data_IF_276671806766
#
_entry.id   IF_276671806766
#
_cell.length_a   1.000
_cell.length_b   1.000
_cell.length_c   1.000
_cell.angle_alpha   90.00
_cell.angle_beta   90.00
_cell.angle_gamma   90.00
#
_symmetry.space_group_name_H-M   'P 1'
#
loop_
_entity.id
_entity.type
_entity.pdbx_description
1 polymer ?
#
# COMPACT_ATOMS: atom_id res chain seq x y z
N UNK A 1 -21.92 -5.87 -24.35
CA UNK A 1 -22.86 -5.91 -24.76
C UNK A 1 -23.39 -4.38 -24.28
N UNK A 2 -23.29 -3.44 -24.77
CA UNK A 2 -23.52 -1.78 -23.95
C UNK A 2 -25.17 -1.97 -24.00
N UNK A 3 -25.63 -1.72 -22.78
CA UNK A 3 -26.55 -1.14 -21.97
C UNK A 3 -27.63 -0.21 -22.99
N UNK A 4 -28.62 -0.65 -23.34
CA UNK A 4 -29.56 0.18 -24.08
C UNK A 4 -29.98 1.71 -23.07
N UNK A 5 -30.03 2.83 -23.21
CA UNK A 5 -30.45 3.82 -22.64
C UNK A 5 -31.63 3.98 -22.24
N UNK A 6 -32.52 2.92 -22.29
CA UNK A 6 -33.81 2.76 -22.32
C UNK A 6 -33.84 1.51 -21.14
N UNK A 7 -32.92 0.61 -21.22
CA UNK A 7 -32.93 -0.22 -20.01
C UNK A 7 -32.24 0.50 -18.56
N UNK A 8 -31.30 1.01 -18.72
CA UNK A 8 -30.77 2.10 -17.67
C UNK A 8 -31.95 3.23 -17.15
N UNK A 9 -32.48 3.40 -17.80
CA UNK A 9 -33.89 4.54 -17.41
C UNK A 9 -34.87 3.88 -16.61
N UNK A 10 -35.18 2.58 -16.99
CA UNK A 10 -36.58 1.34 -16.26
C UNK A 10 -35.52 1.39 -15.27
N UNK A 11 -33.98 1.02 -14.83
CA UNK A 11 -33.49 0.48 -13.85
C UNK A 11 -33.29 1.87 -12.96
N UNK A 12 -33.23 2.85 -13.12
CA UNK A 12 -32.92 3.87 -12.44
C UNK A 12 -34.45 4.11 -11.68
N UNK A 13 -35.10 4.34 -12.55
CA UNK A 13 -36.56 4.59 -12.21
C UNK A 13 -37.27 3.21 -11.03
N UNK A 14 -36.99 2.43 -11.27
CA UNK A 14 -37.02 0.78 -10.39
C UNK A 14 -36.03 1.45 -8.97
N UNK A 15 -35.11 1.60 -8.67
CA UNK A 15 -34.43 2.12 -8.13
C UNK A 15 -34.39 3.28 -6.99
N UNK A 16 -35.16 4.05 -7.72
CA UNK A 16 -35.54 5.57 -6.75
C UNK A 16 -36.88 5.68 -6.37
N UNK A 17 -37.77 4.25 -6.36
CA UNK A 17 -38.69 4.12 -6.14
C UNK A 17 -39.12 3.80 -4.68
N UNK A 18 -40.05 3.67 -3.99
CA UNK A 18 -40.39 3.54 -3.00
C UNK A 18 -41.25 2.22 -2.57
N UNK A 19 -41.38 1.52 -3.46
CA UNK A 19 -42.43 0.23 -3.68
C UNK A 19 -42.61 0.05 -5.18
N UNK A 20 -43.42 -1.13 -5.79
CA UNK A 20 -43.58 -1.61 -6.54
C UNK A 20 -43.99 -0.54 -7.60
N UNK A 21 -43.36 -0.60 -9.02
CA UNK A 21 -43.65 0.33 -10.43
C UNK A 21 -44.59 -0.85 -11.44
N UNK A 22 -45.90 -0.16 -11.84
CA UNK A 22 -46.71 -1.30 -12.89
C UNK A 22 -45.68 -0.53 -14.32
N UNK A 23 -46.08 -1.80 -15.43
CA UNK A 23 -45.31 -1.21 -16.65
C UNK A 23 -46.30 0.04 -17.23
N UNK A 24 -47.44 0.54 -16.46
CA UNK A 24 -47.66 1.35 -16.95
C UNK A 24 -47.55 3.13 -16.33
N UNK A 25 -47.17 2.77 -15.06
CA UNK A 25 -46.37 4.16 -14.23
C UNK A 25 -44.83 4.24 -14.91
N UNK A 26 -44.03 3.38 -15.53
CA UNK A 26 -43.33 3.21 -16.16
C UNK A 26 -42.97 4.06 -17.30
N UNK A 27 -44.47 3.30 -18.41
CA UNK A 27 -44.77 4.19 -19.26
C UNK A 27 -45.04 5.79 -19.86
N UNK A 28 -45.59 5.51 -18.34
CA UNK A 28 -45.94 7.62 -18.49
C UNK A 28 -44.49 8.12 -18.06
N UNK A 29 -44.00 7.80 -16.93
CA UNK A 29 -42.57 8.54 -16.34
C UNK A 29 -41.88 8.62 -17.29
N UNK A 30 -41.89 7.49 -18.48
CA UNK A 30 -40.39 7.72 -19.75
C UNK A 30 -41.09 8.06 -20.57
N UNK A 31 -42.59 8.71 -21.15
CA UNK A 31 -43.14 8.65 -22.40
C UNK A 31 -42.85 7.66 -23.64
N UNK A 32 -43.47 6.08 -22.73
CA UNK A 32 -43.10 5.32 -24.61
C UNK A 32 -44.64 4.64 -24.01
N UNK A 33 -44.71 3.59 -24.98
CA UNK A 33 -45.31 2.54 -24.53
C UNK A 33 -45.29 1.43 -23.79
N UNK A 34 -46.04 0.89 -22.84
CA UNK A 34 -46.20 -0.12 -22.22
C UNK A 34 -45.32 -1.56 -22.80
N UNK A 35 -45.86 -1.63 -24.34
CA UNK A 35 -45.11 -2.63 -24.94
C UNK A 35 -43.77 -2.28 -25.11
N UNK A 36 -42.93 -1.58 -25.19
CA UNK A 36 -41.39 -0.57 -25.26
C UNK A 36 -40.81 -1.05 -23.81
N UNK A 37 -42.05 -0.83 -22.81
CA UNK A 37 -41.50 -1.73 -21.49
C UNK A 37 -40.96 -3.05 -21.59
N UNK A 38 -41.88 -4.02 -21.82
CA UNK A 38 -42.13 -4.82 -22.02
C UNK A 38 -40.93 -5.47 -22.48
N UNK A 39 -40.57 -5.13 -23.64
CA UNK A 39 -39.55 -5.47 -24.70
C UNK A 39 -38.35 -5.33 -24.06
N UNK A 40 -37.91 -4.18 -22.76
CA UNK A 40 -36.90 -4.29 -22.44
C UNK A 40 -36.88 -4.86 -20.46
N UNK A 41 -37.83 -5.35 -20.69
CA UNK A 41 -37.75 -5.92 -19.07
C UNK A 41 -36.89 -7.53 -19.50
N UNK A 42 -36.60 -8.12 -20.77
CA UNK A 42 -35.58 -8.88 -20.34
C UNK A 42 -34.01 -8.48 -20.21
N UNK A 43 -33.94 -7.55 -20.67
CA UNK A 43 -32.46 -6.84 -20.67
C UNK A 43 -32.23 -6.11 -19.08
N UNK A 44 -33.35 -5.73 -18.53
CA UNK A 44 -33.33 -5.54 -17.33
C UNK A 44 -33.23 -6.11 -16.38
N UNK A 45 -33.88 -7.60 -16.11
CA UNK A 45 -33.54 -8.62 -16.21
C UNK A 45 -32.82 -9.23 -15.88
N UNK A 46 -31.72 -9.47 -16.87
CA UNK A 46 -30.50 -9.58 -17.25
C UNK A 46 -29.07 -9.26 -16.18
N UNK A 47 -29.36 -7.79 -16.43
CA UNK A 47 -28.76 -6.73 -15.63
C UNK A 47 -28.77 -7.01 -14.25
N UNK A 48 -30.36 -6.91 -13.75
CA UNK A 48 -30.16 -6.97 -12.30
C UNK A 48 -29.51 -8.54 -11.81
N UNK A 49 -29.75 -9.21 -12.52
CA UNK A 49 -29.75 -11.01 -11.73
C UNK A 49 -27.99 -10.99 -12.26
N UNK A 50 -26.85 -9.98 -12.98
CA UNK A 50 -25.84 -9.73 -12.74
C UNK A 50 -24.99 -9.60 -11.79
N UNK A 51 -25.93 -8.20 -10.64
CA UNK A 51 -25.68 -7.91 -9.39
C UNK A 51 -26.04 -9.09 -8.27
N UNK A 52 -26.77 -10.29 -9.07
CA UNK A 52 -27.32 -11.16 -7.92
C UNK A 52 -28.37 -10.15 -7.14
N UNK A 53 -29.26 -9.75 -7.86
CA UNK A 53 -30.80 -8.76 -7.49
C UNK A 53 -31.42 -9.84 -8.44
N UNK A 54 -32.68 -9.32 -7.85
CA UNK A 54 -34.22 -10.14 -8.56
C UNK A 54 -34.87 -8.90 -8.89
N UNK A 55 -35.77 -9.28 -10.13
CA UNK A 55 -36.66 -8.49 -10.23
C UNK A 55 -38.13 -9.03 -10.14
N UNK A 56 -38.52 -8.53 -8.96
CA UNK A 56 -40.21 -9.31 -8.79
C UNK A 56 -41.21 -8.90 -9.28
N UNK A 57 -42.13 -9.46 -9.77
CA UNK A 57 -43.07 -9.06 -10.26
C UNK A 57 -44.38 -10.22 -9.83
N UNK A 58 -44.13 -10.79 -8.95
CA UNK A 58 -45.14 -12.03 -8.03
C UNK A 58 -46.51 -11.63 -7.59
N UNK A 59 -46.42 -10.34 -7.32
CA UNK A 59 -47.75 -9.63 -6.85
C UNK A 59 -48.40 -9.61 -7.97
N UNK A 60 -48.39 -9.02 -9.34
CA UNK A 60 -48.74 -8.64 -10.09
C UNK A 60 -48.92 -7.07 -9.91
N UNK A 61 -48.37 -6.56 -9.06
CA UNK A 61 -48.42 -5.13 -8.66
C UNK A 61 -47.46 -3.78 -9.46
N UNK A 62 -46.73 -4.48 -10.19
CA UNK A 62 -45.69 -4.28 -10.78
C UNK A 62 -44.29 -4.52 -10.54
N UNK A 63 -42.98 -3.91 -10.95
CA UNK A 63 -41.58 -4.85 -10.92
C UNK A 63 -41.03 -3.95 -9.58
N UNK A 64 -40.11 -4.70 -9.00
CA UNK A 64 -39.44 -4.29 -7.78
C UNK A 64 -37.92 -4.57 -7.87
N UNK A 65 -36.94 -4.52 -7.03
CA UNK A 65 -35.37 -5.16 -7.31
C UNK A 65 -35.39 -5.00 -5.43
N UNK A 66 -34.96 -6.69 -5.70
CA UNK A 66 -34.84 -7.26 -4.33
C UNK A 66 -33.21 -7.60 -4.69
N UNK A 67 -33.11 -7.56 -3.36
CA UNK A 67 -31.54 -8.33 -2.67
C UNK A 67 -30.67 -7.91 -1.71
N UNK A 68 -29.39 -7.89 -1.71
CA UNK A 68 -28.27 -7.49 -0.57
C UNK A 68 -28.90 -6.34 -0.57
N UNK A 69 -28.61 -5.44 0.57
CA UNK A 69 -28.16 -3.69 0.71
C UNK A 69 -26.91 -3.25 -0.30
N UNK A 70 -26.18 -3.96 -0.44
CA UNK A 70 -24.84 -4.01 -0.84
C UNK A 70 -24.93 -4.03 -2.36
N UNK A 71 -25.44 -5.03 -3.25
CA UNK A 71 -25.33 -4.98 -4.11
C UNK A 71 -26.57 -4.28 -5.46
N UNK A 72 -28.03 -3.49 -3.97
CA UNK A 72 -28.49 -2.10 -4.42
C UNK A 72 -27.25 -1.19 -4.79
N UNK A 73 -26.39 -1.07 -3.81
CA UNK A 73 -25.42 0.27 -3.55
C UNK A 73 -24.65 0.28 -5.07
N UNK A 74 -24.27 -0.96 -5.42
CA UNK A 74 -23.24 -1.42 -6.50
C UNK A 74 -23.96 -1.20 -7.99
N UNK A 75 -25.00 -1.80 -7.59
CA UNK A 75 -25.54 -1.36 -9.45
C UNK A 75 -26.17 0.05 -9.22
N UNK A 76 -26.78 0.82 -7.87
CA UNK A 76 -26.60 2.59 -7.77
C UNK A 76 -25.33 3.22 -8.22
N UNK A 77 -24.39 2.63 -7.93
CA UNK A 77 -23.43 3.62 -8.16
C UNK A 77 -22.79 3.25 -9.74
N UNK A 78 -22.81 1.74 -10.37
CA UNK A 78 -22.52 2.05 -11.56
C UNK A 78 -23.58 2.72 -13.11
N UNK A 79 -24.68 3.16 -12.16
CA UNK A 79 -25.63 4.23 -13.02
C UNK A 79 -25.25 5.17 -12.76
N UNK A 80 -25.29 5.94 -11.48
CA UNK A 80 -24.38 7.15 -11.34
C UNK A 80 -23.36 7.94 -11.77
N UNK A 81 -21.98 6.56 -12.15
CA UNK A 81 -21.08 7.01 -12.45
C UNK A 81 -21.18 7.13 -14.25
N UNK A 82 -21.82 6.53 -14.72
CA UNK A 82 -22.29 6.95 -16.26
C UNK A 82 -22.28 8.06 -16.74
N UNK A 83 -22.49 8.98 -16.18
CA UNK A 83 -22.51 10.75 -16.09
C UNK A 83 -20.94 11.32 -17.17
N UNK A 84 -19.99 10.41 -16.77
CA UNK A 84 -18.83 10.92 -17.37
C UNK A 84 -17.90 9.59 -17.80
N UNK A 85 -17.66 9.66 -19.48
CA UNK A 85 -17.07 8.80 -19.82
C UNK A 85 -15.59 8.60 -19.54
N UNK A 86 -15.65 7.39 -18.60
CA UNK A 86 -14.61 7.57 -18.13
C UNK A 86 -13.42 5.91 -18.74
N UNK A 87 -12.58 6.33 -19.25
CA UNK A 87 -12.04 5.14 -19.90
C UNK A 87 -11.11 5.13 -19.11
N UNK A 88 -11.26 3.78 -18.14
CA UNK A 88 -9.57 3.37 -17.78
C UNK A 88 -8.85 2.83 -18.36
N UNK A 89 -7.37 2.83 -18.24
CA UNK A 89 -6.08 2.28 -19.00
C UNK A 89 -6.22 0.43 -18.88
N UNK A 90 -5.94 -0.06 -19.13
CA UNK A 90 -5.99 -1.85 -19.14
C UNK A 90 -5.49 -2.17 -17.58
N UNK A 91 -4.06 -1.46 -17.18
CA UNK A 91 -3.93 -1.34 -15.76
C UNK A 91 -4.79 -0.88 -14.38
N UNK A 92 -5.95 0.17 -14.92
CA UNK A 92 -6.85 0.83 -13.75
C UNK A 92 -7.94 -0.35 -14.09
N UNK A 93 -7.85 -1.10 -15.00
CA UNK A 93 -9.26 -1.92 -14.84
C UNK A 93 -8.53 -3.06 -14.26
N UNK A 94 -7.34 -3.37 -14.23
CA UNK A 94 -7.31 -5.25 -13.40
C UNK A 94 -7.44 -4.85 -12.30
N UNK A 95 -6.71 -3.45 -11.87
CA UNK A 95 -6.20 -2.67 -10.27
C UNK A 95 -7.75 -2.73 -9.74
N UNK A 96 -9.00 -2.06 -10.71
CA UNK A 96 -10.37 -2.16 -9.54
C UNK A 96 -10.62 -3.13 -9.54
N UNK A 97 -10.78 -4.40 -10.88
CA UNK A 97 -11.51 -5.58 -10.80
C UNK A 97 -10.58 -6.33 -9.51
N UNK A 98 -9.68 -6.24 -9.39
CA UNK A 98 -9.03 -7.09 -8.41
C UNK A 98 -9.01 -6.23 -6.72
N UNK A 99 -9.17 -5.32 -6.57
CA UNK A 99 -9.92 -4.34 -5.36
C UNK A 99 -11.15 -4.70 -4.95
N UNK A 100 -12.19 -5.12 -6.50
CA UNK A 100 -13.53 -5.32 -6.21
C UNK A 100 -13.57 -6.83 -5.97
N UNK A 101 -13.21 -7.97 -6.59
CA UNK A 101 -13.37 -9.22 -5.61
C UNK A 101 -12.53 -9.56 -4.52
N UNK A 102 -11.79 -8.92 -4.30
CA UNK A 102 -10.74 -8.81 -2.54
C UNK A 102 -11.66 -8.43 -2.00
N UNK A 103 -12.79 -7.24 -2.17
CA UNK A 103 -13.57 -6.73 -1.09
C UNK A 103 -14.49 -8.10 -1.02
N UNK A 104 -15.15 -8.77 -2.10
CA UNK A 104 -15.90 -9.98 -1.79
C UNK A 104 -15.72 -11.21 -2.28
N UNK A 105 -16.68 -12.14 -0.97
CA UNK A 105 -15.95 -13.69 -0.80
C UNK A 105 -16.49 -14.16 -1.70
N UNK A 106 -17.80 -13.71 -2.60
CA UNK A 106 -18.87 -14.35 -3.47
C UNK A 106 -18.18 -14.19 -4.99
N UNK A 107 -19.30 -15.06 -5.96
CA UNK A 107 -18.38 -14.72 -7.29
C UNK A 107 -19.46 -13.32 -7.99
N UNK A 108 -18.55 -13.26 -8.49
CA UNK A 108 -19.42 -11.29 -9.38
C UNK A 108 -18.98 -12.03 -11.00
N UNK A 109 -20.23 -11.53 -11.69
CA UNK A 109 -20.34 -12.15 -12.80
C UNK A 109 -19.67 -10.93 -13.70
N UNK A 110 -19.39 -11.73 -14.56
CA UNK A 110 -18.35 -10.88 -15.75
C UNK A 110 -18.94 -9.94 -16.05
N UNK A 111 -20.56 -9.80 -16.74
CA UNK A 111 -21.11 -8.98 -17.04
C UNK A 111 -21.33 -7.65 -16.01
N UNK A 112 -21.53 -8.08 -14.54
CA UNK A 112 -21.57 -6.65 -13.91
C UNK A 112 -20.31 -6.31 -13.74
N UNK A 113 -19.33 -6.78 -13.64
CA UNK A 113 -17.56 -6.10 -13.74
C UNK A 113 -17.66 -5.16 -15.23
N UNK A 114 -18.36 -5.65 -16.17
CA UNK A 114 -18.00 -5.13 -17.23
C UNK A 114 -19.62 -3.71 -17.54
N UNK A 115 -20.28 -3.86 -16.67
CA UNK A 115 -21.01 -2.81 -16.94
C UNK A 115 -20.67 -1.61 -15.90
N UNK A 116 -20.03 -1.85 -14.55
CA UNK A 116 -19.27 -1.03 -13.65
C UNK A 116 -18.02 -0.43 -14.60
N UNK A 117 -16.90 -1.20 -15.46
CA UNK A 117 -15.82 -0.55 -15.90
C UNK A 117 -16.37 0.01 -17.49
N UNK A 118 -17.80 0.34 -17.90
CA UNK A 118 -17.90 0.62 -19.14
C UNK A 118 -17.61 0.17 -19.74
N UNK A 119 -17.62 -0.96 -20.18
CA UNK A 119 -16.55 -1.92 -20.87
C UNK A 119 -17.25 -3.20 -21.69
N UNK A 120 -16.66 -3.87 -22.57
CA UNK A 120 -17.31 -5.31 -22.97
C UNK A 120 -17.15 -6.62 -21.99
N UNK A 121 -17.95 -7.46 -21.51
CA UNK A 121 -17.71 -8.79 -21.72
C UNK A 121 -16.32 -9.27 -21.78
N UNK A 122 -16.06 -9.18 -23.36
CA UNK A 122 -14.76 -9.57 -23.81
C UNK A 122 -13.37 -8.93 -23.14
N UNK A 123 -13.47 -7.84 -23.24
CA UNK A 123 -12.43 -7.12 -22.66
C UNK A 123 -11.94 -7.44 -21.25
N UNK A 124 -13.28 -7.92 -19.98
CA UNK A 124 -13.16 -8.04 -18.94
C UNK A 124 -12.28 -9.75 -19.17
N UNK A 125 -12.71 -10.33 -19.52
CA UNK A 125 -12.29 -11.41 -19.97
C UNK A 125 -10.37 -11.67 -20.85
N UNK A 126 -10.33 -10.79 -21.02
CA UNK A 126 -8.73 -10.41 -21.59
C UNK A 126 -7.79 -10.08 -20.40
N UNK A 127 -8.16 -8.95 -19.50
CA UNK A 127 -8.17 -8.44 -18.33
C UNK A 127 -7.78 -9.61 -16.84
N UNK A 128 -8.81 -10.81 -17.60
CA UNK A 128 -8.05 -11.29 -16.40
C UNK A 128 -6.75 -12.43 -16.44
N UNK A 129 -6.36 -11.96 -17.84
CA UNK A 129 -4.86 -12.61 -17.89
C UNK A 129 -3.98 -12.18 -17.39
N UNK A 130 -4.29 -10.59 -17.57
CA UNK A 130 -3.39 -9.92 -16.73
C UNK A 130 -3.47 -9.82 -15.33
N UNK A 131 -4.48 -10.01 -15.17
CA UNK A 131 -4.67 -9.91 -13.65
C UNK A 131 -4.28 -11.49 -12.86
N UNK A 132 -4.22 -12.30 -13.36
CA UNK A 132 -3.60 -13.76 -13.34
C UNK A 132 -1.77 -13.62 -13.14
N UNK A 133 -1.74 -12.91 -14.00
CA UNK A 133 -0.15 -12.50 -13.81
C UNK A 133 0.55 -11.77 -12.97
N UNK A 134 -0.55 -10.65 -12.42
CA UNK A 134 -0.54 -9.80 -11.56
C UNK A 134 -0.53 -10.75 -10.24
N UNK A 135 -1.20 -12.01 -9.88
CA UNK A 135 -1.41 -12.89 -8.86
C UNK A 135 -0.36 -13.37 -8.40
N UNK A 136 0.40 -13.89 -9.22
CA UNK A 136 1.73 -14.59 -8.94
C UNK A 136 2.62 -14.32 -7.56
N UNK A 137 2.96 -15.28 -7.01
CA UNK A 137 3.51 -14.95 -5.70
C UNK A 137 2.96 -14.33 -4.49
N UNK A 138 1.52 -13.97 -5.22
CA UNK A 138 0.97 -13.56 -3.88
C UNK A 138 -0.04 -14.32 -2.65
N UNK A 139 -0.03 -15.98 -3.18
CA UNK A 139 -0.71 -16.90 -2.38
C UNK A 139 -2.67 -16.67 -2.25
N UNK A 140 -2.75 -15.87 -3.22
CA UNK A 140 -4.42 -15.58 -3.84
C UNK A 140 -4.32 -16.18 -5.04
N UNK A 141 -5.53 -16.74 -5.16
CA UNK A 141 -5.86 -17.87 -6.84
C UNK A 141 -7.26 -17.41 -7.37
N UNK A 142 -7.39 -17.09 -8.67
CA UNK A 142 -8.36 -16.55 -9.42
C UNK A 142 -9.44 -18.17 -9.69
N UNK A 143 -10.22 -18.17 -9.30
CA UNK A 143 -11.20 -19.13 -9.71
C UNK A 143 -12.51 -18.44 -10.71
N UNK A 144 -12.40 -19.32 -11.55
CA UNK A 144 -13.88 -19.29 -12.63
C UNK A 144 -14.95 -20.19 -12.55
N UNK A 145 -16.13 -19.62 -12.33
CA UNK A 145 -17.09 -20.90 -12.13
C UNK A 145 -18.27 -20.10 -13.56
N UNK A 146 -18.62 -21.49 -14.24
CA UNK A 146 -19.64 -21.39 -15.08
C UNK A 146 -20.82 -20.49 -14.86
N UNK A 147 -21.90 -20.22 -14.99
CA UNK A 147 -23.16 -19.02 -14.86
C UNK A 147 -22.47 -18.73 -13.63
N UNK A 148 -22.09 -18.67 -12.33
CA UNK A 148 -21.52 -17.92 -11.08
C UNK A 148 -20.59 -16.69 -11.37
N UNK A 149 -19.69 -17.10 -12.00
CA UNK A 149 -18.81 -16.00 -12.49
C UNK A 149 -17.37 -15.86 -11.91
N UNK A 150 -16.90 -14.61 -11.27
CA UNK A 150 -15.46 -15.24 -11.03
C UNK A 150 -15.59 -14.36 -9.66
N UNK A 151 -13.91 -15.46 -8.27
CA UNK A 151 -13.77 -14.74 -7.22
C UNK A 151 -12.28 -15.21 -7.04
N UNK A 152 -11.71 -14.71 -6.04
CA UNK A 152 -10.50 -14.53 -5.58
C UNK A 152 -10.68 -15.94 -4.16
N UNK A 153 -9.77 -16.85 -4.27
CA UNK A 153 -9.89 -17.65 -3.03
C UNK A 153 -8.59 -17.33 -2.73
N UNK A 154 -8.05 -17.81 -1.36
CA UNK A 154 -6.80 -18.24 -0.73
C UNK A 154 -6.88 -17.38 0.89
N UNK A 155 -5.92 -18.05 1.67
CA UNK A 155 -5.89 -17.16 2.93
C UNK A 155 -6.51 -15.78 3.55
N UNK A 156 -6.84 -15.48 3.79
CA UNK A 156 -6.96 -13.84 4.69
C UNK A 156 -5.99 -12.89 4.51
N UNK A 157 -5.34 -13.37 5.19
CA UNK A 157 -4.20 -12.23 5.29
C UNK A 157 -3.29 -11.77 4.25
N UNK A 158 -2.94 -12.98 3.44
CA UNK A 158 -2.38 -12.25 1.63
C UNK A 158 -3.74 -11.78 1.01
N UNK A 159 -4.82 -11.76 1.23
CA UNK A 159 -6.12 -11.20 0.38
C UNK A 159 -5.81 -9.70 1.07
N UNK A 160 -5.63 -9.48 2.14
CA UNK A 160 -5.75 -7.85 3.00
C UNK A 160 -4.51 -7.55 2.55
N UNK A 161 -3.25 -7.96 2.56
CA UNK A 161 -1.82 -7.62 2.11
C UNK A 161 -2.14 -7.01 0.83
N UNK A 162 -2.88 -8.36 -0.18
CA UNK A 162 -3.06 -7.86 -2.28
C UNK A 162 -3.41 -6.46 -2.05
N UNK A 163 -4.63 -6.38 -1.41
CA UNK A 163 -6.15 -5.38 -1.24
C UNK A 163 -4.98 -3.95 -1.26
N UNK A 164 -4.14 -3.78 0.11
CA UNK A 164 -3.11 -2.57 0.25
C UNK A 164 -2.12 -2.55 -0.60
N UNK A 165 -1.59 -3.32 -1.24
CA UNK A 165 -0.56 -2.94 -2.46
C UNK A 165 -1.19 -2.54 -3.72
N UNK A 166 -2.13 -3.25 -4.01
CA UNK A 166 -3.07 -2.36 -5.36
C UNK A 166 -4.00 -1.15 -5.10
N UNK A 167 -4.35 -1.24 -4.03
CA UNK A 167 -4.47 0.22 -3.53
C UNK A 167 -3.26 1.27 -3.26
N UNK A 168 -2.23 0.93 -3.02
CA UNK A 168 -1.39 2.05 -2.55
C UNK A 168 -0.86 2.52 -3.63
N UNK A 169 -0.33 1.62 -4.97
CA UNK A 169 0.09 2.14 -5.87
C UNK A 169 -0.88 3.18 -6.63
N UNK A 170 -1.75 3.52 -6.01
CA UNK A 170 -3.22 4.24 -7.39
C UNK A 170 -3.10 5.34 -6.58
N UNK A 171 -3.04 5.49 -5.25
CA UNK A 171 -3.09 6.43 -4.51
C UNK A 171 -1.77 6.99 -3.94
N UNK A 172 -1.78 8.33 -4.44
CA UNK A 172 -0.55 8.82 -3.54
C UNK A 172 -0.83 9.49 -1.89
N UNK A 173 0.08 9.16 -0.98
CA UNK A 173 -0.43 9.94 0.37
C UNK A 173 -0.54 10.92 0.92
N UNK A 174 -0.42 12.25 -0.41
CA UNK A 174 -0.60 13.50 0.24
C UNK A 174 -2.00 13.71 -0.54
N UNK A 175 -2.36 12.92 -1.32
CA UNK A 175 -3.76 13.19 -2.36
C UNK A 175 -4.66 11.91 -0.97
N UNK A 176 -4.46 11.16 -0.36
CA UNK A 176 -4.91 10.49 1.09
C UNK A 176 -5.20 10.91 1.76
N UNK A 177 -4.58 11.40 2.57
CA UNK A 177 -4.71 12.09 3.57
C UNK A 177 -5.43 14.06 3.13
N UNK A 178 -5.41 14.33 2.11
CA UNK A 178 -6.15 15.28 1.86
C UNK A 178 -7.69 14.77 1.79
N UNK A 179 -8.21 13.87 1.04
CA UNK A 179 -9.01 13.26 1.13
C UNK A 179 -9.78 13.17 2.31
N UNK A 180 -9.06 12.44 3.44
CA UNK A 180 -9.51 12.23 4.79
C UNK A 180 -9.64 13.32 5.80
N UNK A 181 -8.85 14.67 5.68
CA UNK A 181 -9.15 15.82 6.13
C UNK A 181 -10.38 16.63 5.44
N UNK A 182 -11.10 16.22 4.45
CA UNK A 182 -12.22 17.11 3.79
C UNK A 182 -11.35 18.41 2.56
N UNK A 183 -10.33 18.41 2.71
CA UNK A 183 -9.27 19.15 1.72
C UNK A 183 -9.59 18.79 0.24
N UNK A 184 -9.34 20.14 -0.32
CA UNK A 184 -9.45 19.93 -1.76
C UNK A 184 -8.21 18.51 -2.37
N UNK A 185 -8.85 17.60 -2.11
CA UNK A 185 -7.95 16.27 -3.12
C UNK A 185 -8.26 16.24 -4.59
N UNK A 186 -7.57 15.80 -5.30
CA UNK A 186 -7.33 15.67 -6.84
C UNK A 186 -8.30 14.36 -6.93
N UNK A 187 -9.54 14.06 -7.77
CA UNK A 187 -10.20 13.41 -7.97
C UNK A 187 -9.53 12.04 -8.60
N UNK A 188 -9.45 10.61 -7.95
CA UNK A 188 -9.14 9.48 -7.90
C UNK A 188 -9.99 8.67 -7.49
N UNK A 189 -10.23 7.90 -9.09
CA UNK A 189 -10.95 6.53 -8.85
C UNK A 189 -11.20 5.52 -7.83
N UNK A 190 -9.65 5.78 -7.68
CA UNK A 190 -9.25 4.26 -5.76
C UNK A 190 -10.31 4.73 -4.61
N UNK A 191 -9.84 6.18 -4.78
CA UNK A 191 -10.45 7.17 -3.55
C UNK A 191 -12.00 6.61 -3.82
N UNK A 192 -12.89 6.95 -4.77
CA UNK A 192 -13.96 6.68 -4.70
C UNK A 192 -14.62 5.40 -4.90
N UNK A 193 -13.67 4.04 -5.63
CA UNK A 193 -13.70 2.87 -5.23
C UNK A 193 -13.83 2.33 -3.35
N UNK A 194 -13.00 3.29 -2.51
CA UNK A 194 -12.83 2.89 -0.79
C UNK A 194 -14.32 3.51 -0.27
N UNK A 195 -14.86 4.65 -1.26
CA UNK A 195 -16.13 5.51 -0.55
C UNK A 195 -17.16 4.00 -1.00
N UNK A 196 -17.16 3.76 -2.41
CA UNK A 196 -18.43 2.70 -2.09
C UNK A 196 -18.35 1.27 -1.62
N UNK A 197 -17.41 0.98 -1.26
CA UNK A 197 -16.69 -0.23 -0.33
C UNK A 197 -16.94 0.43 1.14
N UNK A 198 -17.44 1.37 1.36
CA UNK A 198 -17.87 1.91 3.06
C UNK A 198 -16.52 1.93 3.79
N UNK A 199 -15.37 2.57 3.05
CA UNK A 199 -14.05 2.25 3.67
C UNK A 199 -13.91 3.96 4.47
N UNK A 200 -14.86 4.62 3.89
CA UNK A 200 -14.32 6.44 4.41
C UNK A 200 -14.65 6.84 5.64
N UNK A 201 -15.57 6.34 6.17
CA UNK A 201 -16.28 6.47 7.58
C UNK A 201 -15.46 5.51 8.34
N UNK A 202 -14.77 4.52 8.68
CA UNK A 202 -13.85 3.96 9.24
C UNK A 202 -12.11 4.32 8.87
N UNK A 203 -11.56 4.80 8.14
CA UNK A 203 -10.81 5.45 7.48
C UNK A 203 -10.69 6.93 8.32
N UNK A 204 -11.53 7.63 8.01
CA UNK A 204 -11.62 9.13 8.62
C UNK A 204 -11.44 9.08 10.47
N UNK A 205 -12.37 7.97 11.04
CA UNK A 205 -12.69 8.14 12.43
C UNK A 205 -11.01 7.33 12.54
N UNK A 206 -10.56 6.67 12.00
CA UNK A 206 -9.10 5.91 12.46
C UNK A 206 -7.80 6.73 11.98
N UNK A 207 -7.64 8.12 11.07
CA UNK A 207 -6.62 8.82 11.12
C UNK A 207 -7.35 10.01 12.19
N UNK A 208 -7.71 9.92 12.57
CA UNK A 208 -8.50 11.53 13.49
C UNK A 208 -7.80 10.82 15.09
N UNK A 209 -8.30 9.39 14.82
CA UNK A 209 -7.89 8.77 16.62
C UNK A 209 -6.05 8.44 16.39
N UNK A 210 -5.43 7.80 14.90
CA UNK A 210 -4.24 7.85 14.63
C UNK A 210 -3.46 9.11 15.30
N UNK A 211 -3.96 10.39 15.05
CA UNK A 211 -2.98 11.52 14.80
C UNK A 211 -3.09 11.73 16.69
N UNK A 212 -3.62 11.43 17.76
CA UNK A 212 -3.69 11.77 19.12
C UNK A 212 -2.32 10.53 19.06
N UNK A 213 -2.86 9.30 18.88
CA UNK A 213 -1.65 8.30 19.22
C UNK A 213 -0.31 8.70 18.75
N UNK A 214 -0.07 9.38 17.40
CA UNK A 214 1.24 9.93 17.34
C UNK A 214 1.99 10.75 18.04
N UNK A 215 1.18 11.32 18.74
CA UNK A 215 1.36 12.63 19.39
C UNK A 215 1.87 12.07 20.93
N UNK A 216 1.24 11.63 21.07
CA UNK A 216 0.93 11.06 22.67
C UNK A 216 2.39 9.82 23.02
N UNK A 217 2.48 9.13 21.79
CA UNK A 217 4.02 8.28 21.85
C UNK A 217 5.10 8.80 21.31
N UNK A 218 4.86 9.97 20.38
CA UNK A 218 6.26 10.59 19.63
C UNK A 218 6.39 9.60 18.53
N UNK A 219 5.59 8.87 17.78
CA UNK A 219 6.06 8.11 16.72
C UNK A 219 6.35 8.66 15.68
N UNK A 220 7.22 7.72 15.23
CA UNK A 220 8.14 8.04 14.09
C UNK A 220 7.81 7.60 13.05
N UNK A 221 6.74 8.01 12.14
CA UNK A 221 6.20 7.20 11.17
C UNK A 221 5.85 8.44 10.05
N UNK A 222 6.56 7.52 8.84
CA UNK A 222 6.23 7.81 7.41
C UNK A 222 4.85 8.17 6.82
N UNK A 223 4.33 9.36 5.88
CA UNK A 223 3.18 9.13 5.51
C UNK A 223 2.54 8.06 4.72
N UNK A 224 3.60 7.57 4.03
CA UNK A 224 3.45 6.57 3.41
C UNK A 224 2.98 5.29 4.44
N UNK A 225 3.64 4.86 5.33
CA UNK A 225 3.57 4.29 6.57
C UNK A 225 2.02 3.93 7.01
N UNK A 226 1.98 5.44 7.39
CA UNK A 226 0.95 5.96 7.96
C UNK A 226 -0.41 5.40 7.49
N UNK A 227 -0.36 5.83 5.64
CA UNK A 227 -1.14 5.26 4.98
C UNK A 227 -1.43 3.78 4.92
N UNK A 228 -0.51 3.00 4.77
CA UNK A 228 -0.60 1.73 4.66
C UNK A 228 -1.44 1.39 5.93
N UNK A 229 -0.65 1.94 7.19
CA UNK A 229 -1.38 1.29 8.39
C UNK A 229 -2.60 1.44 8.73
N UNK A 230 -3.17 2.69 8.31
CA UNK A 230 -4.87 2.99 7.87
C UNK A 230 -5.64 2.21 7.21
N UNK A 231 -5.43 2.21 5.81
CA UNK A 231 -6.22 1.09 5.03
C UNK A 231 -6.16 -0.16 5.92
N UNK A 232 -5.06 -1.04 6.30
CA UNK A 232 -4.97 -2.29 6.72
C UNK A 232 -5.62 -2.71 7.76
N UNK A 233 -5.74 -1.54 8.57
CA UNK A 233 -6.72 -1.75 9.86
C UNK A 233 -7.91 -1.25 9.37
N UNK A 234 -8.26 -0.39 8.79
CA UNK A 234 -10.22 -0.51 7.93
C UNK A 234 -10.39 -1.60 7.25
N UNK A 235 -9.16 -2.65 6.81
CA UNK A 235 -9.50 -3.76 5.91
C UNK A 235 -10.14 -4.46 7.36
N UNK A 236 -9.04 -4.67 8.35
CA UNK A 236 -9.30 -5.13 9.00
C UNK A 236 -10.25 -5.06 10.33
N UNK A 237 -11.15 -4.14 10.22
CA UNK A 237 -12.52 -3.71 10.52
C UNK A 237 -13.47 -4.47 10.01
N UNK A 238 -13.68 -4.38 8.81
CA UNK A 238 -14.58 -4.72 7.63
C UNK A 238 -14.10 -6.13 7.81
N UNK A 239 -13.55 -6.89 7.62
CA UNK A 239 -13.14 -8.21 7.92
C UNK A 239 -12.88 -9.53 8.66
N UNK A 240 -13.00 -9.19 9.69
CA UNK A 240 -12.67 -9.33 11.27
C UNK A 240 -13.50 -10.73 11.48
N UNK A 241 -14.59 -11.30 10.99
CA UNK A 241 -15.32 -12.12 10.72
C UNK A 241 -14.73 -13.11 10.10
N UNK A 242 -14.25 -12.68 9.50
CA UNK A 242 -13.71 -13.51 7.89
C UNK A 242 -12.10 -14.29 8.31
N UNK A 243 -12.00 -14.51 8.98
CA UNK A 243 -10.58 -15.87 9.74
C UNK A 243 -11.31 -16.65 10.14
N UNK A 244 -11.49 -17.74 10.08
CA UNK A 244 -12.40 -18.81 10.82
C UNK A 244 -10.99 -19.73 11.28
N UNK A 245 -11.19 -20.11 12.38
CA UNK A 245 -10.57 -20.85 13.41
C UNK A 245 -9.70 -21.87 13.33
N UNK A 246 -10.08 -22.45 11.62
CA UNK A 246 -9.49 -23.64 10.71
C UNK A 246 -8.54 -22.80 9.79
N UNK A 247 -8.53 -21.63 9.38
CA UNK A 247 -7.40 -21.10 8.75
C UNK A 247 -5.85 -21.38 9.74
N UNK A 248 -4.87 -22.07 9.06
CA UNK A 248 -3.51 -22.21 9.66
C UNK A 248 -3.32 -20.67 9.32
N UNK A 249 -3.31 -20.03 10.55
CA UNK A 249 -2.72 -18.43 10.88
C UNK A 249 -1.44 -19.15 10.77
N UNK A 250 -0.74 -18.66 9.75
CA UNK A 250 0.68 -18.80 9.86
C UNK A 250 1.54 -18.80 11.01
N UNK A 251 2.05 -19.86 11.14
CA UNK A 251 2.81 -19.39 12.42
C UNK A 251 3.85 -18.46 12.64
N UNK A 252 3.16 -17.18 13.03
CA UNK A 252 3.34 -15.76 12.95
C UNK A 252 4.31 -16.71 14.50
N UNK A 253 5.46 -16.49 14.22
CA UNK A 253 6.73 -16.86 15.08
C UNK A 253 6.79 -15.31 15.76
N UNK A 254 5.69 -15.07 16.52
CA UNK A 254 6.16 -13.69 17.64
C UNK A 254 7.33 -14.16 18.50
N UNK A 255 8.72 -13.53 18.12
CA UNK A 255 9.76 -13.60 18.98
C UNK A 255 9.24 -13.06 20.08
N UNK A 256 9.36 -13.20 21.26
CA UNK A 256 8.57 -12.73 22.63
C UNK A 256 9.73 -11.01 22.69
N UNK A 257 10.00 -10.53 21.59
CA UNK A 257 10.81 -9.41 21.48
C UNK A 257 9.30 -7.76 22.08
N UNK A 258 8.25 -8.07 22.86
CA UNK A 258 7.30 -6.91 23.29
C UNK A 258 8.21 -5.89 24.04
N UNK A 259 8.95 -4.73 23.60
CA UNK A 259 8.75 -3.71 24.03
C UNK A 259 7.91 -3.12 24.65
N UNK A 260 8.18 -2.65 26.05
CA UNK A 260 6.66 -1.76 26.72
C UNK A 260 5.78 -0.70 26.02
N UNK A 261 6.42 -0.09 25.15
CA UNK A 261 6.31 0.82 24.03
C UNK A 261 5.18 -0.02 23.10
N UNK A 262 5.69 -1.01 22.46
CA UNK A 262 4.74 -1.87 21.16
C UNK A 262 3.70 -2.16 22.04
N UNK A 263 3.72 -2.68 23.21
CA UNK A 263 2.69 -3.07 24.17
C UNK A 263 1.25 -1.91 24.57
N UNK A 264 1.90 -0.84 24.93
CA UNK A 264 1.43 0.71 25.24
C UNK A 264 0.41 0.92 23.95
N UNK A 265 1.12 1.11 22.66
CA UNK A 265 0.77 1.59 21.22
C UNK A 265 -0.51 0.35 20.68
N UNK A 266 -0.08 -1.06 21.10
CA UNK A 266 -1.18 -2.01 20.70
C UNK A 266 -2.43 -1.90 21.63
N UNK A 267 -2.12 -1.45 22.91
CA UNK A 267 -3.47 -1.25 24.12
C UNK A 267 -4.51 0.53 23.58
N UNK A 268 -3.64 1.17 22.79
CA UNK A 268 -4.60 2.52 22.50
C UNK A 268 -4.84 1.78 21.62
N UNK A 269 -4.88 1.30 20.17
CA UNK A 269 -5.49 0.72 18.91
C UNK A 269 -6.61 -0.23 19.28
N UNK A 270 -6.10 -1.22 20.07
CA UNK A 270 -7.06 -1.77 20.58
C UNK A 270 -8.46 -1.55 21.56
N UNK A 271 -7.90 -0.17 22.24
CA UNK A 271 -9.18 0.44 22.68
C UNK A 271 -9.96 1.06 21.49
N UNK A 272 -9.16 1.52 20.65
CA UNK A 272 -9.89 2.52 19.51
C UNK A 272 -10.61 1.40 18.31
N UNK A 273 -10.64 0.22 18.59
CA UNK A 273 -11.34 -0.94 17.57
C UNK A 273 -12.27 -1.35 18.74
N UNK A 274 -12.47 -1.59 20.26
CA UNK A 274 -13.31 -2.22 21.14
C UNK A 274 -14.12 -0.86 21.50
N UNK A 275 -13.82 0.57 21.11
CA UNK A 275 -14.84 1.64 21.80
C UNK A 275 -15.36 2.15 20.47
N UNK A 276 -14.42 2.94 19.54
CA UNK A 276 -15.13 3.39 18.25
C UNK A 276 -16.25 2.14 17.18
N UNK A 277 -15.42 1.52 17.29
CA UNK A 277 -16.17 0.15 16.60
C UNK A 277 -16.56 -1.00 16.80
N UNK A 278 -16.67 -1.19 18.28
CA UNK A 278 -17.36 -2.50 18.96
C UNK A 278 -16.65 -3.35 18.03
N UNK A 279 -15.55 -3.84 18.11
CA UNK A 279 -14.79 -5.20 17.71
C UNK A 279 -14.30 -6.15 18.85
N UNK A 280 -14.53 -7.02 19.01
CA UNK A 280 -14.06 -8.29 19.91
C UNK A 280 -12.69 -8.85 19.28
N UNK A 281 -11.55 -8.74 19.40
CA UNK A 281 -10.62 -9.83 18.93
C UNK A 281 -10.64 -11.22 19.05
N UNK A 282 -11.12 -12.06 18.32
CA UNK A 282 -10.28 -13.48 18.57
C UNK A 282 -9.50 -13.82 18.59
N UNK A 283 -8.93 -14.77 19.34
CA UNK A 283 -7.29 -15.53 19.93
C UNK A 283 -6.36 -15.14 17.97
N UNK A 284 -6.96 -15.59 17.37
CA UNK A 284 -6.23 -15.52 16.10
C UNK A 284 -6.33 -14.55 15.76
N UNK A 285 -7.14 -13.32 15.83
CA UNK A 285 -7.12 -12.15 15.01
C UNK A 285 -5.95 -11.22 16.14
N UNK A 286 -5.76 -11.62 17.53
CA UNK A 286 -5.04 -10.99 18.12
C UNK A 286 -3.07 -11.20 17.72
N UNK A 287 -3.25 -12.62 17.02
CA UNK A 287 -1.89 -12.76 16.98
C UNK A 287 -1.47 -12.00 15.59
N UNK A 288 -2.39 -12.17 14.51
CA UNK A 288 -2.18 -11.57 13.37
C UNK A 288 -2.02 -9.65 13.97
N UNK A 289 -2.81 -9.28 14.61
CA UNK A 289 -3.02 -7.89 15.19
C UNK A 289 -1.89 -7.45 15.63
N UNK A 290 -1.29 -8.54 16.75
CA UNK A 290 0.16 -8.30 17.19
C UNK A 290 1.34 -7.72 16.33
N UNK A 291 1.31 -8.87 14.95
CA UNK A 291 2.82 -9.18 14.39
C UNK A 291 2.55 -8.17 13.30
N UNK A 292 1.46 -7.21 12.86
CA UNK A 292 0.53 -6.33 12.20
C UNK A 292 1.46 -5.04 12.67
N UNK A 293 0.99 -4.93 13.81
CA UNK A 293 1.48 -4.03 14.80
C UNK A 293 3.08 -3.41 14.88
N UNK A 294 4.13 -5.31 15.44
CA UNK A 294 5.39 -4.90 15.18
C UNK A 294 5.91 -4.32 13.86
N UNK A 295 5.37 -5.19 12.72
CA UNK A 295 6.25 -4.60 11.18
C UNK A 295 5.92 -2.98 11.57
N UNK A 296 4.78 -2.41 11.69
CA UNK A 296 4.92 -0.77 11.56
C UNK A 296 5.09 -0.12 12.16
N UNK A 297 5.12 -0.32 13.79
CA UNK A 297 5.51 0.01 14.74
C UNK A 297 7.25 -0.26 15.35
N UNK A 298 7.52 -1.06 15.62
CA UNK A 298 8.99 -2.01 15.82
C UNK A 298 10.06 -1.18 15.10
N UNK A 299 9.43 -0.47 13.68
CA UNK A 299 10.96 0.07 12.53
C UNK A 299 11.22 1.44 13.39
N UNK A 300 10.53 2.26 14.43
CA UNK A 300 10.27 3.37 14.52
C UNK A 300 11.14 3.46 16.20
N UNK A 301 10.96 2.00 16.68
CA UNK A 301 12.08 2.18 18.02
C UNK A 301 13.62 0.64 18.13
N UNK A 302 13.53 -0.07 16.86
CA UNK A 302 14.97 -0.59 16.88
C UNK A 302 15.98 -0.36 17.26
N UNK A 303 16.40 0.74 17.48
CA UNK A 303 17.65 1.24 17.81
C UNK A 303 18.32 0.79 18.96
N UNK A 304 17.33 0.07 19.99
CA UNK A 304 17.73 0.07 21.03
C UNK A 304 17.97 -1.37 22.06
N UNK A 305 16.78 -2.07 22.03
CA UNK A 305 16.87 -3.41 22.50
C UNK A 305 16.69 -4.75 22.01
N UNK A 306 17.56 -4.83 20.80
CA UNK A 306 17.34 -6.40 20.30
C UNK A 306 18.41 -7.01 19.83
N UNK A 307 19.75 -6.94 20.41
CA UNK A 307 20.80 -7.56 20.63
C UNK A 307 20.65 -9.17 20.49
N UNK A 308 19.50 -10.04 20.60
CA UNK A 308 19.56 -11.21 20.26
C UNK A 308 19.32 -12.10 19.17
N UNK A 309 18.54 -11.72 18.31
CA UNK A 309 18.10 -11.83 17.21
C UNK A 309 18.61 -11.60 16.57
N UNK A 310 19.27 -10.20 16.11
CA UNK A 310 20.23 -9.11 15.40
C UNK A 310 21.07 -10.28 15.10
N UNK A 311 21.84 -11.06 15.77
CA UNK A 311 23.16 -11.59 15.97
C UNK A 311 22.86 -12.45 14.75
N UNK A 312 21.63 -13.01 14.76
CA UNK A 312 21.67 -14.41 13.76
C UNK A 312 22.19 -14.62 12.18
N UNK A 313 21.39 -13.07 11.56
CA UNK A 313 21.82 -12.47 10.10
C UNK A 313 22.70 -11.70 9.90
N UNK A 314 23.39 -11.12 10.87
CA UNK A 314 24.98 -10.17 11.38
C UNK A 314 25.75 -10.84 10.29
N UNK A 315 26.00 -12.12 10.23
CA UNK A 315 27.34 -12.90 9.58
C UNK A 315 26.69 -12.99 7.97
N UNK A 316 25.75 -13.00 7.78
CA UNK A 316 25.44 -13.15 6.42
C UNK A 316 25.12 -11.54 5.72
N UNK A 317 24.92 -10.48 6.55
CA UNK A 317 24.87 -9.40 5.84
C UNK A 317 26.59 -8.54 5.69
N UNK A 318 27.65 -9.22 6.68
CA UNK A 318 28.85 -8.79 6.53
C UNK A 318 29.51 -9.83 5.16
N UNK A 319 28.81 -11.04 5.39
CA UNK A 319 29.29 -11.52 4.06
C UNK A 319 28.42 -11.50 2.84
N UNK A 320 27.53 -10.78 2.58
CA UNK A 320 26.93 -10.22 1.24
C UNK A 320 27.41 -8.56 1.30
N UNK A 321 27.53 -7.85 2.14
CA UNK A 321 28.57 -6.41 1.65
C UNK A 321 29.87 -7.13 1.54
N UNK A 322 30.37 -7.99 1.76
CA UNK A 322 31.67 -8.27 0.94
C UNK A 322 31.78 -8.54 -0.02
N UNK A 323 30.82 -10.00 -0.53
CA UNK A 323 30.72 -10.34 -1.73
C UNK A 323 30.46 -9.38 -2.73
N UNK A 324 29.02 -8.72 -2.37
CA UNK A 324 29.03 -7.33 -3.29
C UNK A 324 29.73 -6.36 -4.05
N UNK A 325 30.97 -5.98 -2.42
CA UNK A 325 31.99 -4.97 -3.15
C UNK A 325 33.12 -5.39 -4.08
N UNK A 326 33.44 -6.99 -3.44
CA UNK A 326 34.38 -7.52 -4.56
C UNK A 326 34.08 -7.77 -6.12
N UNK A 327 33.01 -8.09 -6.46
CA UNK A 327 32.09 -8.18 -7.52
C UNK A 327 31.77 -6.75 -8.03
N UNK A 328 31.27 -5.93 -7.27
CA UNK A 328 31.41 -4.28 -8.14
C UNK A 328 32.19 -3.60 -7.68
N UNK A 329 33.49 -3.96 -7.27
CA UNK A 329 34.60 -2.82 -6.82
C UNK A 329 34.52 -2.19 -6.60
N UNK A 330 33.48 -1.82 -5.46
CA UNK A 330 33.03 -0.44 -4.71
C UNK A 330 33.64 -0.71 -2.99
N UNK A 331 33.92 0.21 -2.05
CA UNK A 331 33.97 -0.36 -1.05
C UNK A 331 33.19 -0.17 0.32
N UNK A 332 32.05 -0.43 -0.22
CA UNK A 332 30.92 -0.98 0.54
C UNK A 332 30.98 -0.56 2.23
N UNK A 333 32.36 -1.58 2.45
CA UNK A 333 32.40 -2.05 4.18
C UNK A 333 33.01 -0.50 4.80
N UNK A 334 33.22 0.79 4.35
CA UNK A 334 33.83 1.58 4.76
C UNK A 334 32.35 2.65 5.16
N UNK A 335 31.10 2.09 4.60
CA UNK A 335 30.11 2.73 5.30
C UNK A 335 29.58 1.71 6.52
N UNK A 336 29.80 2.73 8.05
CA UNK A 336 29.22 1.91 9.18
C UNK A 336 27.82 1.64 9.72
N UNK A 337 27.67 2.30 8.21
CA UNK A 337 25.88 2.48 9.09
C UNK A 337 25.26 1.42 7.69
N UNK A 338 25.79 1.32 6.74
CA UNK A 338 24.98 0.09 5.53
C UNK A 338 24.52 -1.22 6.52
N UNK A 339 25.84 -1.87 6.95
CA UNK A 339 25.32 -3.32 7.67
C UNK A 339 24.16 -2.71 8.25
N UNK A 340 24.05 -2.08 9.13
CA UNK A 340 23.05 -1.86 10.44
C UNK A 340 21.77 -1.65 9.60
N UNK A 341 21.59 -0.50 8.88
CA UNK A 341 20.69 -0.47 7.52
C UNK A 341 19.84 -1.63 7.23
N UNK A 342 20.88 -2.41 6.64
CA UNK A 342 20.46 -4.11 5.75
C UNK A 342 19.79 -4.65 6.70
N UNK A 343 20.63 -4.83 8.02
CA UNK A 343 20.05 -5.73 8.89
C UNK A 343 18.88 -5.48 9.63
N UNK A 344 18.14 -4.88 10.03
CA UNK A 344 16.67 -4.30 10.10
C UNK A 344 16.14 -4.37 8.70
N UNK A 345 16.51 -3.88 7.51
CA UNK A 345 15.46 -3.83 6.22
C UNK A 345 15.21 -5.50 6.14
N UNK A 346 16.34 -6.30 6.23
CA UNK A 346 16.45 -7.85 5.99
C UNK A 346 15.74 -8.74 6.76
N UNK A 347 15.92 -8.48 8.29
CA UNK A 347 15.14 -9.05 9.32
C UNK A 347 13.92 -8.73 8.74
N UNK A 348 13.39 -7.51 8.60
CA UNK A 348 11.55 -7.23 8.06
C UNK A 348 11.34 -8.02 7.19
N UNK A 349 11.88 -8.21 5.41
CA UNK A 349 11.27 -8.71 4.61
C UNK A 349 11.64 -10.20 4.64
N UNK A 350 12.68 -10.72 5.65
CA UNK A 350 12.68 -12.21 5.90
C UNK A 350 11.68 -12.88 6.84
N UNK A 351 10.81 -11.76 7.87
CA UNK A 351 9.04 -11.74 8.23
C UNK A 351 8.37 -11.95 7.40
N UNK A 352 7.84 -10.99 6.71
CA UNK A 352 7.07 -10.96 5.50
C UNK A 352 7.01 -11.99 4.95
N UNK A 353 8.80 -12.55 3.89
CA UNK A 353 8.49 -13.56 3.43
C UNK A 353 8.19 -14.76 3.85
N UNK A 354 8.37 -15.46 5.24
CA UNK A 354 7.99 -16.53 5.75
C UNK A 354 6.59 -16.20 6.15
N UNK A 355 6.16 -15.16 6.38
CA UNK A 355 4.73 -15.14 6.38
C UNK A 355 3.69 -15.31 5.10
N UNK A 356 4.32 -14.78 3.97
CA UNK A 356 3.52 -14.77 2.83
C UNK A 356 3.08 -13.67 2.06
N UNK A 357 3.74 -12.41 2.95
CA UNK A 357 3.18 -11.47 2.52
C UNK A 357 4.10 -10.95 1.63
N UNK A 358 3.82 -10.18 0.82
CA UNK A 358 4.53 -9.41 -0.92
C UNK A 358 4.46 -8.20 -0.18
N UNK A 359 5.28 -7.36 -0.58
CA UNK A 359 5.34 -5.61 -0.44
C UNK A 359 5.63 -5.36 -2.56
N UNK A 360 5.55 -4.48 -2.33
CA UNK A 360 5.48 -3.66 -3.77
C UNK A 360 6.51 -2.31 -4.34
N UNK A 361 7.37 -2.62 -4.55
CA UNK A 361 8.23 -1.36 -4.71
C UNK A 361 7.97 -0.40 -5.67
N UNK A 362 7.30 0.39 -5.67
CA UNK A 362 7.03 1.43 -7.22
C UNK A 362 7.66 2.03 -7.24
N UNK A 363 9.27 1.82 -7.01
CA UNK A 363 10.52 2.50 -7.77
C UNK A 363 10.90 1.19 -8.21
N UNK A 364 10.86 0.01 -8.71
CA UNK A 364 11.70 -1.62 -9.02
C UNK A 364 12.48 -0.75 -10.57
N UNK A 365 11.75 -0.45 -10.98
CA UNK A 365 11.72 -0.37 -12.48
C UNK A 365 12.88 1.44 -12.64
N UNK A 366 12.62 2.13 -11.74
CA UNK A 366 13.40 2.94 -11.97
C UNK A 366 14.91 2.76 -11.28
N UNK A 367 14.82 2.10 -10.29
CA UNK A 367 15.99 1.17 -9.38
C UNK A 367 16.93 0.53 -10.17
N UNK A 368 16.01 -0.30 -11.14
CA UNK A 368 16.45 -1.26 -12.19
C UNK A 368 17.42 -0.63 -13.20
N UNK A 369 17.01 0.51 -13.64
CA UNK A 369 17.26 1.14 -14.94
C UNK A 369 18.64 2.14 -14.02
N UNK A 370 18.83 2.51 -13.14
CA UNK A 370 19.51 3.57 -12.43
C UNK A 370 21.45 2.63 -12.81
N UNK A 371 21.26 1.46 -11.93
CA UNK A 371 22.17 1.00 -12.05
C UNK A 371 22.13 -1.00 -12.38
N UNK A 372 21.89 -1.23 -13.29
CA UNK A 372 21.36 -2.57 -13.63
C UNK A 372 22.66 -3.69 -13.22
N UNK A 373 23.76 -3.15 -13.01
CA UNK A 373 25.01 -4.14 -12.88
C UNK A 373 25.03 -4.30 -11.81
N UNK A 374 24.60 -3.07 -10.57
CA UNK A 374 24.52 -3.41 -9.27
C UNK A 374 23.49 -4.06 -8.90
N UNK A 375 22.44 -3.70 -9.29
CA UNK A 375 20.98 -4.68 -8.98
C UNK A 375 21.03 -6.11 -9.37
N UNK A 376 21.81 -6.78 -10.58
CA UNK A 376 21.89 -8.45 -11.04
C UNK A 376 22.72 -8.76 -9.51
N UNK A 377 23.92 -7.77 -9.66
CA UNK A 377 25.18 -8.28 -8.54
C UNK A 377 24.52 -8.77 -6.62
N UNK A 378 23.56 -7.98 -6.50
CA UNK A 378 22.80 -8.24 -4.90
C UNK A 378 22.02 -8.91 -4.92
N UNK A 379 21.07 -9.40 -6.35
CA UNK A 379 19.90 -9.87 -6.94
C UNK A 379 20.86 -11.98 -6.69
N UNK A 380 22.11 -11.98 -7.26
CA UNK A 380 23.12 -13.02 -7.41
C UNK A 380 23.32 -13.33 -5.51
N UNK A 381 23.87 -12.27 -5.21
CA UNK A 381 24.99 -12.56 -4.30
C UNK A 381 23.86 -12.88 -2.63
N UNK A 382 22.83 -12.53 -2.81
CA UNK A 382 21.59 -12.11 -2.55
C UNK A 382 21.00 -13.86 -2.11
N UNK A 383 20.23 -14.29 -3.13
CA UNK A 383 20.49 -15.88 -3.84
C UNK A 383 21.60 -16.90 -3.08
N UNK A 384 22.60 -16.44 -3.11
CA UNK A 384 23.86 -17.46 -2.79
C UNK A 384 23.71 -17.31 -1.20
N UNK A 385 23.45 -16.00 -0.77
CA UNK A 385 24.14 -16.30 0.97
C UNK A 385 22.23 -17.21 1.82
N UNK A 386 21.28 -16.43 1.18
CA UNK A 386 20.30 -16.60 1.91
C UNK A 386 19.58 -17.96 1.70
N UNK A 387 20.24 -18.99 0.69
CA UNK A 387 19.46 -19.72 0.23
C UNK A 387 19.12 -20.89 1.43
N UNK A 388 18.11 -21.54 1.82
CA UNK A 388 16.76 -21.99 0.53
C UNK A 388 16.02 -20.38 -0.04
N UNK A 389 15.82 -19.43 0.48
CA UNK A 389 14.91 -18.36 0.87
C UNK A 389 15.14 -17.83 -0.88
N UNK A 390 13.70 -18.10 -0.73
CA UNK A 390 13.10 -17.06 -2.47
C UNK A 390 13.23 -15.60 -2.03
N UNK A 391 13.78 -14.55 -2.66
CA UNK A 391 13.43 -13.09 -2.03
C UNK A 391 12.15 -12.68 -3.25
N UNK A 392 11.41 -11.96 -3.22
CA UNK A 392 10.82 -11.45 -4.06
C UNK A 392 11.55 -10.27 -4.72
N UNK A 393 11.70 -9.54 -5.78
CA UNK A 393 12.05 -8.81 -6.52
C UNK A 393 12.44 -7.58 -6.46
N UNK A 394 10.72 -7.22 -5.55
CA UNK A 394 10.78 -5.79 -4.94
C UNK A 394 11.24 -5.85 -3.80
N UNK A 395 11.67 -6.89 -3.02
CA UNK A 395 12.54 -6.73 -1.85
C UNK A 395 13.87 -6.29 -2.16
N UNK A 396 14.68 -7.31 -3.41
CA UNK A 396 16.01 -6.76 -3.85
C UNK A 396 15.80 -5.39 -4.61
N UNK A 397 15.38 -4.95 -4.87
CA UNK A 397 14.91 -3.27 -5.30
C UNK A 397 15.10 -2.24 -3.54
N UNK A 398 14.75 -2.61 -2.56
CA UNK A 398 14.42 -1.82 -1.61
C UNK A 398 16.36 -2.39 -1.06
N UNK A 399 16.91 -3.35 -0.96
CA UNK A 399 18.11 -3.81 -0.91
C UNK A 399 19.12 -2.92 -1.69
N UNK A 400 18.62 -2.87 -2.95
CA UNK A 400 19.71 -2.22 -3.77
C UNK A 400 19.65 -0.61 -3.65
N UNK A 401 18.66 -0.10 -3.19
CA UNK A 401 18.40 1.31 -2.56
C UNK A 401 19.45 1.61 -1.46
N UNK A 402 19.70 0.77 -0.53
CA UNK A 402 20.92 0.83 0.59
C UNK A 402 22.06 1.16 0.29
N UNK A 403 22.37 0.15 -0.84
CA UNK A 403 23.87 0.32 -2.06
C UNK A 403 23.75 1.58 -2.67
N UNK A 404 22.92 1.74 -3.09
CA UNK A 404 22.89 3.03 -3.79
C UNK A 404 22.87 4.51 -2.79
N UNK A 405 22.78 4.11 -1.78
CA UNK A 405 22.59 5.28 -0.85
C UNK A 405 23.96 5.41 -0.39
N UNK A 406 24.43 4.20 -0.33
CA UNK A 406 26.04 4.44 0.36
C UNK A 406 27.29 4.50 -0.84
N UNK A 407 26.76 4.01 -2.16
CA UNK A 407 27.51 5.07 -3.12
C UNK A 407 27.69 6.25 -3.16
N UNK A 408 26.21 6.74 -2.56
CA UNK A 408 26.08 8.38 -3.15
C UNK A 408 27.38 8.93 -1.68
N UNK A 409 27.11 8.19 -0.53
CA UNK A 409 27.53 8.92 1.00
C UNK A 409 29.39 8.60 0.43
N UNK A 410 29.52 7.31 0.36
CA UNK A 410 31.45 7.06 0.20
C UNK A 410 31.42 8.46 -1.48
N UNK A 411 30.53 8.47 -2.01
CA UNK A 411 31.19 9.16 -3.56
C UNK A 411 31.09 10.58 -3.33
N UNK A 412 30.54 11.00 -2.48
CA UNK A 412 30.27 12.54 -1.77
C UNK A 412 32.07 12.91 -1.08
N UNK A 413 33.03 13.40 -2.25
CA UNK A 413 33.96 13.49 -2.09
C UNK A 413 33.49 14.82 -1.37
N UNK A 414 34.12 14.89 0.03
CA UNK A 414 34.25 15.33 1.73
C UNK A 414 35.23 16.94 0.96
N UNK A 415 34.86 17.98 0.22
CA UNK A 415 35.44 19.40 0.01
C UNK A 415 36.58 19.01 1.30
N UNK A 416 37.79 19.16 1.55
CA UNK A 416 38.13 19.81 2.72
C UNK A 416 38.15 20.55 2.39
N UNK A 417 38.46 21.44 3.63
CA UNK A 417 38.05 22.90 3.78
C UNK A 417 39.36 23.44 5.02
N UNK A 418 40.04 24.15 4.99
CA UNK A 418 40.96 24.59 5.70
C UNK A 418 40.02 26.34 6.18
N UNK A 419 39.08 26.63 7.64
CA UNK A 419 38.76 27.39 7.91
C UNK A 419 40.19 28.24 8.41
N UNK A 420 40.08 29.78 8.10
CA UNK A 420 41.22 30.70 8.83
C UNK A 420 40.22 31.67 9.69
N UNK A 421 40.69 31.53 10.79
CA UNK A 421 39.36 32.45 11.67
C UNK A 421 40.08 33.97 12.50
N UNK A 422 39.83 34.77 12.69
CA UNK A 422 40.68 35.88 13.47
C UNK A 422 40.20 35.76 15.03
N UNK A 423 38.65 35.25 15.43
CA UNK A 423 38.28 35.26 16.51
C UNK A 423 37.98 34.12 17.44
N UNK A 424 38.36 34.19 18.62
CA UNK A 424 38.40 33.24 19.80
C UNK A 424 37.97 31.62 19.08
N UNK A 425 38.87 30.59 19.73
CA UNK A 425 38.33 29.23 19.56
C UNK A 425 37.04 28.88 20.05
N UNK A 426 36.24 29.25 20.56
CA UNK A 426 34.75 28.98 20.44
C UNK A 426 34.19 29.40 19.36
N UNK A 427 34.06 30.69 18.78
CA UNK A 427 33.56 31.06 17.40
C UNK A 427 34.26 30.19 16.28
N UNK A 428 35.51 29.39 16.28
CA UNK A 428 35.95 28.61 15.52
C UNK A 428 35.41 27.42 15.69
N UNK A 429 35.05 26.82 16.76
CA UNK A 429 34.21 25.79 16.71
C UNK A 429 32.70 25.64 16.61
N UNK A 430 32.45 26.94 16.86
CA UNK A 430 30.96 27.00 16.30
C UNK A 430 30.76 27.29 15.09
N UNK A 431 31.53 27.92 14.16
CA UNK A 431 31.99 27.85 12.67
C UNK A 431 31.74 26.63 12.09
N UNK A 432 32.92 25.62 12.86
CA UNK A 432 32.72 24.66 12.13
C UNK A 432 31.80 23.20 11.81
N UNK A 433 31.34 23.55 13.13
CA UNK A 433 29.97 23.50 13.56
C UNK A 433 28.97 22.95 12.68
N UNK A 434 28.67 24.93 12.21
CA UNK A 434 27.66 24.86 11.28
C UNK A 434 27.93 24.51 10.03
N UNK A 435 29.00 25.05 9.69
CA UNK A 435 29.54 24.25 8.10
C UNK A 435 29.54 22.56 7.49
N UNK A 436 29.81 21.97 9.05
CA UNK A 436 29.69 20.69 9.01
C UNK A 436 28.20 20.36 8.49
N UNK A 437 27.07 21.18 9.35
CA UNK A 437 25.87 20.57 9.88
C UNK A 437 25.06 21.43 8.21
N UNK A 438 25.31 22.38 8.03
CA UNK A 438 24.67 23.18 6.84
C UNK A 438 25.00 22.79 5.40
N UNK A 439 26.39 22.35 5.30
CA UNK A 439 27.05 21.50 3.81
C UNK A 439 27.54 20.40 4.63
N UNK A 440 26.57 19.41 4.53
CA UNK A 440 27.29 17.57 4.43
C UNK A 440 28.31 17.42 3.09
N UNK A 441 28.87 18.11 2.49
CA UNK A 441 30.07 17.57 1.75
C UNK A 441 31.46 18.66 2.24
N UNK A 442 30.73 19.30 3.13
CA UNK A 442 32.31 20.01 4.16
C UNK A 442 32.88 18.91 4.87
N UNK A 443 34.23 18.86 4.46
CA UNK A 443 34.60 18.46 6.10
C UNK A 443 36.03 19.49 6.22
N UNK A 444 35.93 19.89 7.55
CA UNK A 444 36.87 21.27 8.06
C UNK A 444 38.00 20.57 8.65
N UNK A 445 38.75 19.89 7.57
CA UNK A 445 39.96 19.94 8.01
C UNK A 445 41.14 20.30 9.36
N UNK A 446 40.99 21.49 8.97
CA UNK A 446 41.83 22.50 10.06
C UNK A 446 41.12 23.78 10.22
N UNK A 447 41.65 24.19 11.27
CA UNK A 447 40.95 25.90 11.71
C UNK A 447 42.31 26.35 12.07
N UNK A 448 42.30 28.11 11.64
CA UNK A 448 44.07 28.41 11.73
C UNK A 448 43.45 29.77 12.09
N UNK A 449 44.46 30.57 12.24
CA UNK A 449 44.87 32.11 12.57
C UNK A 449 45.23 32.80 11.30
N UNK A 450 45.06 33.76 11.09
CA UNK A 450 45.28 34.35 9.79
C UNK A 450 46.75 34.49 9.60
N UNK A 451 47.90 34.80 11.04
CA UNK A 451 48.87 35.06 10.79
C UNK A 451 49.39 33.36 10.81
N UNK A 452 49.35 32.55 11.11
CA UNK A 452 49.56 31.00 10.73
C UNK A 452 49.06 30.53 9.25
N UNK A 453 48.45 31.43 8.56
CA UNK A 453 48.24 31.07 6.88
C UNK A 453 49.42 30.74 5.59
N UNK A 454 50.46 31.45 6.58
CA UNK A 454 51.75 31.64 5.64
C UNK A 454 52.46 30.44 5.97
N UNK A 455 52.56 29.89 7.35
CA UNK A 455 53.31 28.30 6.98
C UNK A 455 52.28 27.21 7.24
N UNK A 456 51.02 27.49 6.27
CA UNK A 456 50.24 26.15 5.67
C UNK A 456 50.47 25.75 4.71
N UNK A 457 50.55 24.80 4.54
CA UNK A 457 50.60 24.51 2.77
C UNK A 457 49.11 24.21 2.55
N UNK A 458 49.04 24.93 1.26
CA UNK A 458 47.31 25.15 0.88
C UNK A 458 47.13 24.15 0.22
N UNK A 459 47.82 23.48 -0.84
CA UNK A 459 47.66 22.40 -1.53
C UNK A 459 46.84 21.02 -0.70
N UNK A 460 47.17 21.00 0.74
CA UNK A 460 46.33 19.69 0.91
C UNK A 460 44.48 19.84 1.16
N UNK A 461 44.22 21.27 0.45
CA UNK A 461 42.94 21.37 0.72
C UNK A 461 42.20 22.19 -0.73
N UNK A 462 41.04 21.62 -0.81
CA UNK A 462 40.02 21.61 -1.69
C UNK A 462 39.54 23.17 -1.47
N UNK A 463 39.35 23.74 -0.44
CA UNK A 463 39.20 25.29 -0.41
C UNK A 463 39.70 25.90 1.01
N UNK A 464 40.22 27.18 0.99
CA UNK A 464 40.03 27.22 1.77
C UNK A 464 38.61 29.16 2.53
N UNK A 465 38.36 28.61 3.73
CA UNK A 465 37.80 30.07 3.95
C UNK A 465 38.14 30.82 5.10
N UNK A 466 38.01 32.04 4.69
CA UNK A 466 38.67 32.94 5.39
C UNK A 466 37.03 33.91 6.29
N UNK A 467 37.24 33.81 7.54
CA UNK A 467 36.42 34.31 8.51
C UNK A 467 36.83 35.39 9.28
N UNK A 468 36.57 36.68 9.00
CA UNK A 468 36.99 38.29 9.55
C UNK A 468 35.97 38.56 10.37
#
# INVERSE_FOLDING_TARGET
MLISDRSKEIIENLMNANGPLTVSALSKKLGVTERTIYRQIPEVTEIIESYDLTLDNSSGNGFMIFGSLYNLKRLNSAFEEVKTEQNYSNKERVDIILLTLLNEDDYIKTQALAIDLNTSSQTIRNDYQSMKEKLQGHNVQFETKKSEGVRLTGHEIPKRHLFVNVLLQNIAPDNFFDWLKDNNYRPNHFIDLLKNFDYEEPLKVLYQKMQNVIRKRHLNISDKELQEFLVLIAIFIKRHSYINDQEDILKLTIQDSNTDYEDHFRQDILKILEVDFKIQLYDNERDYFHWMIHLYVGRSHYELNQQISAFQNLDHISSLINEIEKKFHFPFSEDKNLAENLLLHINMAMERIQSGITVTNPMLEDIYQSDPKLYEIVKESFRNIFQPIKIPEDEIGYIVIYFIASMDYLSKNSISVLVVCSTGIGSSKMLRSRLEREFSEIDVKKIISLHKLHDEDLKQYDLSLIHI
#
